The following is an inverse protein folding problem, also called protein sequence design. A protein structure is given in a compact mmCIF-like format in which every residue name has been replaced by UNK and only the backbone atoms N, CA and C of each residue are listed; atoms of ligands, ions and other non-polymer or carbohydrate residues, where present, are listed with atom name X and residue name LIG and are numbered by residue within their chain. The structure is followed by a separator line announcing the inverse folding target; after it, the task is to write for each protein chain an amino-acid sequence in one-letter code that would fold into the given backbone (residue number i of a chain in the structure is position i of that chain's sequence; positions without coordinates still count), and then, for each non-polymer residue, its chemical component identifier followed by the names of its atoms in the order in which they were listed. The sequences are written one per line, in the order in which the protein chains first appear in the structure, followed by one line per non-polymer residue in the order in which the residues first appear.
data_IF_929084701239
#
_entry.id   IF_929084701239
#
_cell.length_a   1.000
_cell.length_b   1.000
_cell.length_c   1.000
_cell.angle_alpha   90.00
_cell.angle_beta   90.00
_cell.angle_gamma   90.00
#
_symmetry.space_group_name_H-M   'P 1'
#
loop_
_entity.id
_entity.type
_entity.pdbx_description
1 polymer ?
#
# COMPACT_ATOMS: atom_id res chain seq x y z
N UNK A 1 -6.08 35.26 3.01
CA UNK A 1 -4.50 34.83 3.73
C UNK A 1 -3.44 35.36 3.26
N UNK A 2 -2.22 35.45 3.78
CA UNK A 2 -1.24 36.03 3.81
C UNK A 2 -0.75 35.40 2.79
N UNK A 3 -0.03 36.21 2.03
CA UNK A 3 1.12 35.76 0.73
C UNK A 3 1.87 35.11 1.10
N UNK A 4 2.74 34.98 2.31
CA UNK A 4 3.16 34.18 2.49
C UNK A 4 2.56 32.24 2.74
N UNK A 5 1.79 32.72 3.30
CA UNK A 5 0.65 31.11 3.76
C UNK A 5 0.56 30.52 2.22
N UNK A 6 0.59 31.45 0.84
CA UNK A 6 -0.02 30.88 -0.27
C UNK A 6 1.63 30.32 -0.91
N UNK A 7 2.63 31.07 -0.70
CA UNK A 7 3.92 30.73 -1.28
C UNK A 7 4.08 29.64 -0.85
N UNK A 8 4.21 29.35 0.81
CA UNK A 8 4.34 27.74 1.73
C UNK A 8 3.23 26.67 1.15
N UNK A 9 2.05 26.98 0.96
CA UNK A 9 1.27 26.17 0.08
C UNK A 9 1.80 25.74 -1.28
N UNK A 10 2.22 26.42 -2.13
CA UNK A 10 2.82 25.97 -3.46
C UNK A 10 3.92 25.38 -3.33
N UNK A 11 5.07 25.75 -2.07
CA UNK A 11 6.00 24.78 -2.05
C UNK A 11 5.68 23.74 -1.70
N UNK A 12 5.03 23.08 -0.61
CA UNK A 12 4.39 22.00 -0.49
C UNK A 12 3.94 20.38 -1.65
N UNK A 13 3.33 21.88 -2.82
CA UNK A 13 2.83 21.03 -3.62
C UNK A 13 4.26 20.93 -4.45
N UNK A 14 4.28 21.83 -5.29
CA UNK A 14 5.35 21.34 -5.73
C UNK A 14 6.85 20.37 -5.43
N UNK A 15 6.92 20.46 -4.16
CA UNK A 15 7.64 19.49 -2.92
C UNK A 15 7.31 17.84 -3.64
N UNK A 16 5.80 17.89 -3.58
CA UNK A 16 4.82 16.26 -3.67
C UNK A 16 4.78 16.10 -5.17
N UNK A 17 4.54 16.93 -5.95
CA UNK A 17 4.61 16.65 -7.17
C UNK A 17 6.07 15.99 -7.61
N UNK A 18 7.28 16.60 -7.57
CA UNK A 18 8.20 16.24 -7.54
C UNK A 18 9.16 15.07 -6.94
N UNK A 19 8.11 14.37 -5.96
CA UNK A 19 8.46 12.85 -4.90
C UNK A 19 7.45 12.16 -6.07
N UNK A 20 6.51 12.34 -7.07
CA UNK A 20 5.85 10.86 -6.87
C UNK A 20 6.45 10.49 -7.99
N UNK A 21 7.16 10.81 -8.85
CA UNK A 21 7.60 9.33 -9.67
C UNK A 21 8.59 8.56 -8.58
N UNK A 22 9.29 9.08 -7.61
CA UNK A 22 10.14 8.15 -6.88
C UNK A 22 9.02 7.56 -5.73
N UNK A 23 7.73 7.97 -5.27
CA UNK A 23 6.72 7.40 -4.46
C UNK A 23 6.23 6.10 -5.09
N UNK A 24 5.98 6.13 -6.49
CA UNK A 24 5.43 5.20 -7.37
C UNK A 24 6.94 4.34 -7.77
N UNK A 25 7.74 4.17 -8.23
CA UNK A 25 8.93 3.47 -7.84
C UNK A 25 8.69 2.79 -6.65
N UNK A 26 9.11 3.28 -5.78
CA UNK A 26 9.09 2.47 -4.58
C UNK A 26 8.05 1.22 -3.91
N UNK A 27 6.84 2.22 -4.54
CA UNK A 27 5.81 1.85 -4.37
C UNK A 27 5.12 0.53 -4.54
N UNK A 28 5.21 0.81 -6.26
CA UNK A 28 5.40 -0.31 -6.99
C UNK A 28 6.42 -1.74 -6.77
N UNK A 29 7.21 -1.62 -6.33
CA UNK A 29 8.84 -2.26 -5.75
C UNK A 29 8.31 -3.09 -4.07
N UNK A 30 8.00 -2.16 -3.28
CA UNK A 30 7.16 -2.81 -2.46
C UNK A 30 5.78 -3.73 -2.17
N UNK A 31 5.13 -3.35 -3.24
CA UNK A 31 3.98 -4.18 -3.47
C UNK A 31 4.19 -4.86 -4.05
N UNK A 32 5.13 -5.64 -4.91
CA UNK A 32 5.71 -6.85 -5.76
C UNK A 32 6.26 -7.85 -4.78
N UNK A 33 6.99 -7.04 -3.44
CA UNK A 33 7.60 -8.11 -2.42
C UNK A 33 6.54 -8.07 -1.57
N UNK A 34 5.73 -7.75 -1.36
CA UNK A 34 4.65 -7.99 -0.02
C UNK A 34 3.50 -9.65 -0.55
N UNK A 35 3.12 -8.95 -2.11
CA UNK A 35 2.26 -9.87 -2.70
C UNK A 35 2.67 -11.99 -2.49
N UNK A 36 3.97 -11.87 -2.82
CA UNK A 36 4.68 -13.61 -2.29
C UNK A 36 4.50 -14.15 -0.54
N UNK A 37 4.64 -12.90 -0.18
CA UNK A 37 4.62 -12.90 1.36
C UNK A 37 3.29 -13.42 1.79
N UNK A 38 2.06 -12.42 1.18
CA UNK A 38 0.69 -12.87 1.09
C UNK A 38 0.52 -14.14 0.57
N UNK A 39 0.92 -14.51 -0.13
CA UNK A 39 0.40 -15.58 -0.38
C UNK A 39 1.34 -17.21 0.00
N UNK A 40 2.39 -16.16 1.36
CA UNK A 40 3.13 -17.51 2.17
C UNK A 40 2.11 -18.10 3.00
N UNK A 41 2.66 -18.59 4.35
CA UNK A 41 1.57 -19.47 5.07
C UNK A 41 2.23 -19.13 6.31
N UNK A 42 2.88 -18.16 6.71
CA UNK A 42 3.47 -17.59 8.06
C UNK A 42 2.30 -16.76 8.87
N UNK A 43 2.37 -16.65 9.87
CA UNK A 43 1.78 -15.78 10.67
C UNK A 43 1.71 -14.27 10.00
N UNK A 44 3.00 -13.70 9.75
CA UNK A 44 3.12 -12.84 8.89
C UNK A 44 2.11 -12.48 7.28
N UNK A 45 2.33 -13.90 6.67
CA UNK A 45 1.70 -13.71 5.46
C UNK A 45 0.37 -13.32 5.56
N UNK A 46 -0.73 -13.72 6.50
CA UNK A 46 -1.73 -13.45 6.87
C UNK A 46 -2.28 -12.02 7.21
N UNK A 47 -1.14 -11.56 7.91
CA UNK A 47 -0.87 -10.02 8.24
C UNK A 47 -1.42 -9.05 6.89
N UNK A 48 -0.08 -9.38 6.06
CA UNK A 48 -0.14 -8.75 4.63
C UNK A 48 -1.00 -9.02 3.93
N UNK A 49 -1.45 -10.65 3.36
CA UNK A 49 -2.50 -10.42 2.73
C UNK A 49 -4.20 -9.89 3.23
N UNK A 50 -4.63 -9.75 4.56
CA UNK A 50 -5.47 -8.98 5.28
C UNK A 50 -5.26 -7.37 4.83
N UNK A 51 -3.84 -6.95 5.34
CA UNK A 51 -3.89 -5.65 4.63
C UNK A 51 -3.89 -5.18 3.21
N UNK A 52 -3.60 -5.87 2.20
CA UNK A 52 -3.43 -6.14 0.68
C UNK A 52 -5.12 -6.06 0.35
N UNK A 53 -6.32 -6.97 1.00
CA UNK A 53 -7.22 -6.83 0.66
C UNK A 53 -8.29 -5.62 1.31
N UNK A 54 -7.40 -4.64 2.60
CA UNK A 54 -8.34 -3.88 3.20
C UNK A 54 -7.59 -2.73 2.38
N UNK A 55 -6.61 -2.60 1.50
CA UNK A 55 -6.33 -1.32 0.37
C UNK A 55 -6.87 -1.71 -0.57
N UNK A 56 -7.98 -3.05 -1.39
CA UNK A 56 -8.36 -3.38 -2.28
C UNK A 56 -9.77 -2.69 -2.25
N UNK A 57 -10.21 -2.93 -0.88
CA UNK A 57 -11.83 -2.64 -0.24
C UNK A 57 -12.20 -2.54 1.18
N UNK A 58 -11.68 -1.86 1.80
CA UNK A 58 -11.93 -1.84 3.09
C UNK A 58 -13.46 -2.08 4.04
N UNK A 59 -14.11 -1.64 3.07
CA UNK A 59 -15.66 -2.12 3.34
C UNK A 59 -15.95 -3.46 3.66
N UNK A 60 -15.13 -4.21 2.59
CA UNK A 60 -15.80 -5.93 2.36
C UNK A 60 -14.87 -6.60 3.24
N UNK A 61 -13.19 -5.76 3.15
CA UNK A 61 -12.13 -6.24 4.45
C UNK A 61 -11.94 -5.32 5.12
N UNK A 62 -12.22 -5.17 6.32
CA UNK A 62 -11.58 -4.19 7.23
C UNK A 62 -10.29 -4.74 7.90
N UNK A 63 -9.22 -4.10 8.19
CA UNK A 63 -8.13 -4.34 8.68
C UNK A 63 -7.96 -3.82 9.98
N UNK A 64 -7.20 -4.45 10.67
CA UNK A 64 -6.71 -4.18 12.25
C UNK A 64 -5.55 -3.74 11.95
N UNK A 65 -5.43 -2.36 12.27
CA UNK A 65 -4.02 -1.42 12.10
C UNK A 65 -3.10 -2.39 13.49
N UNK A 66 -3.54 -2.71 13.92
CA UNK A 66 -2.42 -3.17 15.44
C UNK A 66 -1.29 -4.39 15.09
N UNK A 67 -2.50 -5.04 14.22
CA UNK A 67 -1.72 -6.39 13.81
C UNK A 67 -0.02 -6.18 12.66
N UNK A 68 -0.37 -4.88 12.23
CA UNK A 68 0.95 -4.10 11.97
C UNK A 68 2.39 -4.12 12.69
N UNK A 69 2.04 -4.96 14.47
CA UNK A 69 3.55 -5.33 15.01
C UNK A 69 3.25 -6.31 15.36
N UNK A 70 3.24 -7.38 14.41
CA UNK A 70 3.27 -8.62 14.19
C UNK A 70 4.64 -9.24 13.09
N UNK A 71 4.62 -8.06 12.28
CA UNK A 71 5.37 -7.89 10.93
C UNK A 71 6.88 -7.45 11.37
N UNK A 72 7.75 -8.07 10.74
CA UNK A 72 8.92 -8.15 10.97
C UNK A 72 9.19 -6.74 10.34
N UNK A 73 10.35 -5.50 10.78
CA UNK A 73 10.52 -4.54 10.30
C UNK A 73 10.63 -4.22 8.81
N UNK A 74 11.19 -4.66 8.25
CA UNK A 74 11.32 -4.57 6.63
C UNK A 74 9.93 -5.20 6.01
N UNK A 75 8.65 -5.80 6.52
CA UNK A 75 7.64 -6.07 5.79
C UNK A 75 6.72 -4.83 6.64
N UNK A 76 7.05 -4.57 7.46
CA UNK A 76 6.08 -3.35 8.38
C UNK A 76 6.79 -2.23 7.24
N UNK A 77 7.77 -1.61 6.98
CA UNK A 77 8.45 -0.86 6.05
C UNK A 77 7.91 -0.68 4.82
N UNK A 78 7.83 -2.20 4.07
CA UNK A 78 7.01 -1.74 2.64
C UNK A 78 5.30 -1.78 2.59
N UNK A 79 4.30 -2.36 4.46
CA UNK A 79 3.32 -1.93 4.42
C UNK A 79 2.76 -0.35 4.40
N UNK A 80 4.42 0.40 4.94
CA UNK A 80 4.02 1.91 4.74
C UNK A 80 4.14 2.46 3.77
N UNK A 81 5.68 1.74 2.44
CA UNK A 81 5.87 2.72 1.34
C UNK A 81 4.41 1.85 0.77
N UNK A 82 3.75 1.30 0.33
CA UNK A 82 2.69 0.85 -0.31
C UNK A 82 1.59 1.80 -0.06
N UNK A 83 1.36 2.22 1.47
CA UNK A 83 0.69 3.03 1.57
C UNK A 83 0.78 4.50 0.68
N UNK A 84 2.11 5.11 0.94
CA UNK A 84 2.47 6.27 0.37
C UNK A 84 2.05 6.18 -1.45
N UNK A 85 2.28 4.82 -1.88
CA UNK A 85 1.56 5.14 -3.33
C UNK A 85 0.08 4.88 -3.19
N UNK A 86 -0.93 3.65 -2.78
CA UNK A 86 -1.94 4.23 -2.58
C UNK A 86 -2.78 5.24 -2.35
N UNK A 87 -2.15 6.40 -1.39
CA UNK A 87 -2.35 8.00 -1.34
C UNK A 87 -2.67 8.46 -2.67
N UNK A 88 -1.45 8.00 -3.73
CA UNK A 88 -1.64 9.07 -4.48
C UNK A 88 -3.20 8.66 -5.37
N UNK A 89 -3.89 7.78 -5.53
CA UNK A 89 -5.11 7.65 -6.08
C UNK A 89 -4.89 6.85 -7.21
N UNK A 90 -4.09 6.91 -7.84
CA UNK A 90 -3.50 6.83 -9.48
C UNK A 90 -4.00 5.14 -9.88
N UNK A 91 -4.08 4.00 -9.15
CA UNK A 91 -4.65 2.87 -9.63
C UNK A 91 -5.16 2.36 -8.18
N UNK A 92 -5.53 1.21 -8.27
CA UNK A 92 -6.04 0.29 -7.40
C UNK A 92 -4.75 -0.86 -7.38
N UNK A 93 -4.17 -1.01 -6.13
CA UNK A 93 -3.46 -1.82 -5.93
C UNK A 93 -3.04 -3.06 -7.00
N UNK A 94 -4.54 -3.91 -6.91
CA UNK A 94 -4.65 -5.49 -7.90
C UNK A 94 -3.87 -4.57 -9.51
N UNK A 95 -4.49 -4.04 -10.09
CA UNK A 95 -4.47 -3.11 -11.19
C UNK A 95 -2.79 -3.15 -11.77
N UNK A 96 -1.79 -2.83 -10.68
CA UNK A 96 -0.09 -2.99 -10.68
C UNK A 96 0.36 -4.64 -11.16
N UNK A 97 -0.70 -5.29 -10.87
CA UNK A 97 -0.25 -6.41 -11.69
C UNK A 97 -0.88 -7.35 -12.81
N UNK A 98 -0.52 -7.50 -13.82
CA UNK A 98 -1.18 -8.64 -15.20
C UNK A 98 -2.17 -9.46 -14.54
N UNK A 99 -1.87 -10.17 -13.76
CA UNK A 99 -3.33 -11.13 -13.32
C UNK A 99 -2.95 -11.32 -11.81
N UNK A 100 -3.60 -10.16 -11.39
CA UNK A 100 -4.05 -9.30 -10.21
C UNK A 100 -5.36 -9.66 -9.90
N UNK A 101 -6.56 -9.94 -10.74
CA UNK A 101 -7.73 -10.00 -10.34
C UNK A 101 -7.74 -11.79 -9.69
N UNK A 102 -6.62 -12.53 -10.45
CA UNK A 102 -6.22 -13.70 -9.86
C UNK A 102 -5.96 -13.67 -8.54
N UNK A 103 -4.70 -13.11 -8.61
CA UNK A 103 -3.79 -13.33 -6.67
C UNK A 103 -5.15 -13.03 -5.99
N UNK A 104 -5.52 -11.48 -6.27
CA UNK A 104 -6.77 -11.12 -4.89
C UNK A 104 -7.50 -11.94 -4.90
N UNK A 105 -8.21 -13.07 -5.75
CA UNK A 105 -9.26 -13.97 -5.56
C UNK A 105 -8.64 -15.01 -4.49
N UNK A 106 -7.02 -15.18 -4.92
CA UNK A 106 -6.46 -15.81 -3.70
C UNK A 106 -6.71 -15.66 -2.43
N UNK A 107 -6.00 -14.36 -2.65
CA UNK A 107 -5.88 -13.87 -1.17
C UNK A 107 -7.00 -13.91 -0.43
N UNK A 108 -8.16 -13.62 -0.81
CA UNK A 108 -10.01 -13.91 -0.16
C UNK A 108 -9.56 -15.34 0.21
N UNK A 109 -9.74 -15.69 -0.61
CA UNK A 109 -9.52 -17.42 -0.14
C UNK A 109 -9.08 -17.76 0.77
N UNK A 110 -8.17 -17.03 1.13
CA UNK A 110 -7.04 -17.54 2.05
C UNK A 110 -7.57 -16.56 3.54
N UNK A 111 -7.94 -15.32 3.43
CA UNK A 111 -8.00 -14.43 4.40
C UNK A 111 -8.83 -13.81 4.71
N UNK A 112 -9.66 -13.82 3.98
CA UNK A 112 -11.59 -13.53 4.27
C UNK A 112 -12.69 -14.37 4.05
#
# INVERSE_FOLDING_TARGET
MSPDRIIEAFDEIFRYERALPAIRLTGIEALHRLVPVAQGHSGQSGVIGRFLLGLYNGQDYPFDMTELRRLDAALFDDCITVLRLDNTTEREVQRYFENGDAIWEELRNRWA
#
